data_IF_233128650767
#
_entry.id   IF_233128650767
#
_cell.length_a   1.000
_cell.length_b   1.000
_cell.length_c   1.000
_cell.angle_alpha   90.00
_cell.angle_beta   90.00
_cell.angle_gamma   90.00
#
_symmetry.space_group_name_H-M   'P 1'
#
loop_
_entity.id
_entity.type
_entity.pdbx_description
1 polymer ?
#
# COMPACT_ATOMS: atom_id res chain seq x y z
N UNK A 1 9.20 3.72 -14.56
CA UNK A 1 9.02 2.89 -13.41
C UNK A 1 9.74 3.13 -12.23
N UNK A 2 9.82 3.87 -11.48
CA UNK A 2 10.88 4.08 -10.39
C UNK A 2 10.57 2.55 -9.55
N UNK A 3 12.19 1.87 -9.12
CA UNK A 3 12.02 0.76 -8.59
C UNK A 3 11.50 1.24 -7.08
N UNK A 4 11.62 -0.25 -6.41
CA UNK A 4 11.33 -0.38 -5.08
C UNK A 4 11.94 0.57 -4.10
N UNK A 5 11.44 1.96 -3.89
CA UNK A 5 12.03 2.60 -2.74
C UNK A 5 12.55 2.21 -1.84
N UNK A 6 13.78 2.42 -2.19
CA UNK A 6 14.95 1.86 -1.04
C UNK A 6 16.06 2.87 -0.92
N UNK A 7 16.54 3.59 0.08
CA UNK A 7 17.03 4.79 0.53
C UNK A 7 18.09 4.81 -0.21
N UNK A 8 18.22 4.95 -1.48
CA UNK A 8 19.26 4.67 -2.40
C UNK A 8 19.66 5.97 -2.43
N UNK A 9 19.44 7.40 -2.39
CA UNK A 9 19.50 8.62 -2.43
C UNK A 9 19.57 8.95 -1.64
N UNK A 10 20.81 10.51 -0.96
CA UNK A 10 21.29 11.02 -0.09
C UNK A 10 20.11 12.18 0.17
N UNK A 11 18.79 12.30 -0.38
CA UNK A 11 17.69 12.71 -0.06
C UNK A 11 16.74 12.07 0.46
N UNK A 12 16.59 11.02 0.07
CA UNK A 12 15.83 10.24 1.14
C UNK A 12 16.09 9.40 1.78
N UNK A 13 17.26 9.94 2.33
CA UNK A 13 18.05 9.67 3.79
C UNK A 13 18.39 10.49 4.66
N UNK A 14 18.44 11.63 3.85
CA UNK A 14 18.08 12.90 4.59
C UNK A 14 16.83 13.34 5.31
N UNK A 15 16.00 12.82 4.13
CA UNK A 15 14.49 12.90 4.60
C UNK A 15 13.93 12.42 5.95
N UNK A 16 13.61 13.43 6.90
CA UNK A 16 13.74 13.74 8.12
C UNK A 16 13.28 12.63 8.97
N UNK A 17 13.09 11.14 8.06
CA UNK A 17 12.11 10.37 9.52
C UNK A 17 13.50 8.70 9.50
N UNK A 18 13.96 8.52 8.84
CA UNK A 18 14.64 7.16 9.47
C UNK A 18 15.75 7.55 10.27
N UNK A 19 16.20 9.00 10.75
CA UNK A 19 17.47 9.51 11.05
C UNK A 19 16.52 9.76 12.93
N UNK A 20 15.29 10.58 12.45
CA UNK A 20 14.58 10.97 13.42
C UNK A 20 14.08 9.83 14.29
N UNK A 21 13.75 8.79 13.51
CA UNK A 21 13.09 7.33 14.11
C UNK A 21 14.37 6.87 15.31
N UNK A 22 16.01 6.97 14.60
CA UNK A 22 16.62 6.75 15.28
C UNK A 22 16.75 7.16 16.66
N UNK A 23 16.68 8.52 16.81
CA UNK A 23 16.64 9.44 17.97
C UNK A 23 15.47 9.32 18.97
N UNK A 24 14.77 8.98 18.22
CA UNK A 24 13.12 8.52 19.11
C UNK A 24 13.26 7.28 20.13
N UNK A 25 13.75 6.34 18.99
CA UNK A 25 14.51 4.99 19.58
C UNK A 25 15.24 5.07 21.18
N UNK A 26 16.16 6.15 20.80
CA UNK A 26 16.81 6.15 21.72
C UNK A 26 16.91 6.59 22.82
N UNK A 27 15.32 7.66 22.48
CA UNK A 27 14.63 8.12 23.51
C UNK A 27 13.56 7.36 24.42
N UNK A 28 13.21 6.61 23.56
CA UNK A 28 12.19 5.80 24.20
C UNK A 28 13.60 4.15 24.85
N UNK A 29 14.51 4.19 24.73
CA UNK A 29 15.44 3.00 25.29
C UNK A 29 15.66 3.85 26.62
N UNK A 30 15.53 5.10 26.76
CA UNK A 30 16.42 5.70 27.99
C UNK A 30 15.70 6.42 29.12
N UNK A 31 13.97 5.92 28.76
CA UNK A 31 12.95 5.71 29.90
C UNK A 31 13.40 4.67 30.85
N UNK A 32 12.07 5.37 31.88
CA UNK A 32 12.80 4.25 32.89
C UNK A 32 12.74 2.71 32.75
N UNK A 33 11.12 2.97 31.99
CA UNK A 33 10.39 1.46 31.79
C UNK A 33 11.29 0.84 31.36
N UNK A 34 11.57 1.34 29.75
CA UNK A 34 12.80 0.63 28.98
C UNK A 34 14.61 0.03 30.03
N UNK A 35 14.93 1.16 30.59
CA UNK A 35 15.90 0.74 31.62
C UNK A 35 16.23 -0.33 32.80
N UNK A 36 14.80 -0.84 33.12
CA UNK A 36 14.66 -1.60 33.54
C UNK A 36 14.58 -2.98 33.43
N UNK A 37 14.73 -3.39 32.19
CA UNK A 37 14.53 -4.02 30.92
C UNK A 37 15.64 -4.50 30.78
N UNK A 38 16.50 -3.57 31.09
CA UNK A 38 17.82 -3.91 30.40
C UNK A 38 18.23 -3.18 29.40
N UNK A 39 17.40 -2.57 28.91
CA UNK A 39 17.07 -1.76 27.13
C UNK A 39 18.82 -1.42 27.07
N UNK A 40 19.25 -1.62 25.91
CA UNK A 40 20.49 -0.96 24.98
C UNK A 40 20.28 -0.89 23.67
N UNK A 41 21.12 -0.17 22.66
CA UNK A 41 21.25 -0.05 21.81
C UNK A 41 22.16 -1.35 21.53
N UNK A 42 21.90 -2.51 20.08
CA UNK A 42 22.61 -3.51 19.78
C UNK A 42 24.03 -2.75 19.06
N UNK A 43 25.07 -3.26 20.23
CA UNK A 43 26.49 -2.83 20.00
C UNK A 43 27.30 -3.97 18.56
N UNK A 44 26.58 -4.39 18.22
CA UNK A 44 27.08 -5.46 17.00
C UNK A 44 27.11 -4.41 15.71
N UNK A 45 28.45 -3.82 15.10
CA UNK A 45 28.18 -3.06 14.38
C UNK A 45 27.94 -3.52 12.39
N UNK A 46 27.56 -2.12 11.82
CA UNK A 46 26.69 -3.03 10.73
C UNK A 46 28.27 -2.85 9.83
N UNK A 47 28.43 -4.36 9.00
CA UNK A 47 29.13 -4.57 8.08
C UNK A 47 28.94 -3.70 6.71
N UNK A 48 29.74 -2.77 6.36
CA UNK A 48 30.79 -1.44 5.47
C UNK A 48 30.32 -0.56 6.62
N UNK A 49 30.28 -0.37 7.71
CA UNK A 49 29.73 1.01 8.33
C UNK A 49 31.35 1.15 9.61
N UNK A 50 32.26 0.09 9.39
CA UNK A 50 33.36 0.09 10.50
C UNK A 50 34.08 1.38 10.84
N UNK A 51 34.28 1.89 9.50
CA UNK A 51 34.79 3.38 10.09
C UNK A 51 34.38 4.15 10.26
N UNK A 52 32.85 4.47 10.86
CA UNK A 52 32.59 5.01 11.94
C UNK A 52 32.34 4.87 13.32
N UNK A 53 32.42 5.62 13.93
CA UNK A 53 31.85 6.00 15.51
C UNK A 53 30.85 5.53 15.75
N UNK A 54 30.43 4.12 16.61
CA UNK A 54 29.31 3.79 16.79
C UNK A 54 28.79 4.91 17.89
N UNK A 55 27.40 4.87 17.38
CA UNK A 55 26.19 5.86 17.55
C UNK A 55 26.68 7.24 17.01
N UNK A 56 27.28 7.48 16.50
CA UNK A 56 27.59 9.22 15.52
C UNK A 56 26.67 8.83 14.61
N UNK A 57 26.46 9.99 13.91
CA UNK A 57 25.39 10.52 13.22
C UNK A 57 25.92 9.88 11.37
N UNK A 58 27.18 9.68 11.12
CA UNK A 58 27.60 9.13 9.81
C UNK A 58 27.63 8.10 9.82
N UNK A 59 27.36 6.98 11.39
CA UNK A 59 27.41 5.66 11.71
C UNK A 59 25.70 5.00 11.10
N UNK A 60 25.47 6.46 11.70
CA UNK A 60 23.68 5.65 11.19
C UNK A 60 23.10 6.41 9.74
N UNK A 61 23.64 7.25 9.21
CA UNK A 61 23.49 7.02 8.00
C UNK A 61 24.41 6.06 6.95
N UNK A 62 25.39 5.68 7.39
CA UNK A 62 25.57 4.25 6.86
C UNK A 62 24.94 3.05 6.83
N UNK A 63 24.36 2.96 8.21
CA UNK A 63 23.22 1.57 8.86
C UNK A 63 22.35 1.95 7.73
N UNK A 64 21.33 3.21 7.91
CA UNK A 64 20.31 3.15 6.89
C UNK A 64 20.09 2.54 5.87
N UNK A 65 21.55 2.84 5.15
CA UNK A 65 21.86 2.68 3.14
C UNK A 65 21.90 1.31 3.20
N UNK A 66 22.56 0.51 4.35
CA UNK A 66 22.51 -0.78 4.99
C UNK A 66 21.47 -1.62 4.68
N UNK A 67 20.75 -1.29 5.89
CA UNK A 67 19.73 -1.97 6.21
C UNK A 67 18.47 -1.15 6.25
N UNK A 68 18.07 -1.04 5.11
CA UNK A 68 16.77 -0.76 4.60
C UNK A 68 16.30 -1.97 4.03
N UNK A 69 15.07 -2.15 4.75
CA UNK A 69 14.56 -3.24 4.10
C UNK A 69 12.73 -3.12 3.75
N UNK A 70 12.33 -3.98 2.71
CA UNK A 70 10.43 -3.73 2.64
C UNK A 70 10.12 -4.30 3.54
N UNK A 71 8.69 -3.47 3.51
CA UNK A 71 7.83 -4.29 5.28
C UNK A 71 6.66 -5.19 4.48
N UNK A 72 7.16 -5.17 2.96
CA UNK A 72 6.54 -5.78 2.26
C UNK A 72 4.81 -5.50 1.59
N UNK A 73 5.15 -4.28 1.76
CA UNK A 73 3.29 -3.76 1.71
C UNK A 73 3.49 -2.45 0.32
N UNK A 74 4.13 -3.41 -1.14
CA UNK A 74 3.84 -2.65 -1.88
C UNK A 74 2.53 -2.06 -2.84
N UNK A 75 1.87 -0.89 -2.85
CA UNK A 75 0.91 -0.09 -3.63
C UNK A 75 1.07 0.39 -4.65
N UNK A 76 0.32 1.15 -5.35
CA UNK A 76 -0.10 2.05 -6.01
C UNK A 76 0.45 2.29 -7.45
N UNK A 77 0.75 0.51 -8.10
CA UNK A 77 0.93 0.48 -9.68
C UNK A 77 0.17 0.57 -10.37
N UNK A 78 -1.18 0.61 -9.83
CA UNK A 78 -2.16 0.90 -11.05
C UNK A 78 -3.22 2.07 -10.29
N UNK A 79 -2.69 2.75 -9.48
CA UNK A 79 -3.39 3.84 -8.69
C UNK A 79 -4.69 4.38 -9.07
N UNK A 80 -5.87 4.25 -8.06
CA UNK A 80 -7.12 5.04 -8.57
C UNK A 80 -7.34 6.29 -8.20
N UNK A 81 -7.71 7.10 -9.46
CA UNK A 81 -7.69 8.44 -9.50
C UNK A 81 -8.73 8.76 -10.64
N UNK A 82 -8.91 10.21 -10.55
CA UNK A 82 -9.93 10.36 -11.87
C UNK A 82 -9.07 10.55 -13.20
N UNK A 83 -10.05 10.44 -14.12
CA UNK A 83 -9.16 10.81 -15.81
C UNK A 83 -8.45 11.58 -15.64
N UNK A 84 -8.58 13.12 -15.08
CA UNK A 84 -7.33 13.86 -15.49
C UNK A 84 -6.35 13.67 -14.52
N UNK A 85 -5.79 12.85 -13.75
CA UNK A 85 -4.75 12.59 -13.37
C UNK A 85 -4.01 11.69 -13.84
N UNK A 86 -2.73 12.13 -14.86
CA UNK A 86 -2.14 11.00 -15.69
C UNK A 86 -1.04 10.44 -15.28
N UNK A 87 -1.26 10.02 -13.52
CA UNK A 87 -1.02 8.95 -13.11
C UNK A 87 -2.13 7.28 -12.05
N UNK A 88 -3.10 8.32 -12.54
CA UNK A 88 -3.95 6.84 -12.34
C UNK A 88 -4.70 6.28 -13.25
N UNK A 89 -4.63 5.03 -13.09
CA UNK A 89 -4.81 3.51 -13.97
C UNK A 89 -6.24 3.21 -14.04
N UNK A 90 -6.94 3.10 -12.87
CA UNK A 90 -8.24 2.72 -12.43
C UNK A 90 -9.08 4.22 -12.09
N UNK A 91 -10.34 3.93 -12.28
CA UNK A 91 -11.34 5.19 -11.51
C UNK A 91 -11.96 4.89 -10.50
N UNK A 92 -12.91 5.47 -9.84
CA UNK A 92 -12.99 5.27 -8.29
C UNK A 92 -14.21 3.52 -8.17
N UNK A 93 -14.50 3.41 -9.61
CA UNK A 93 -15.19 1.94 -9.45
C UNK A 93 -14.56 0.87 -10.36
N UNK A 94 -13.16 1.20 -9.84
CA UNK A 94 -12.09 0.10 -9.98
C UNK A 94 -11.17 -0.22 -11.58
N UNK A 95 -12.31 0.19 -12.34
CA UNK A 95 -12.05 0.07 -14.17
C UNK A 95 -10.92 0.79 -14.82
N UNK A 96 -10.45 -0.28 -15.30
CA UNK A 96 -8.93 0.22 -15.59
C UNK A 96 -9.84 1.36 -17.20
N UNK A 97 -8.74 2.56 -17.21
CA UNK A 97 -9.07 3.59 -17.85
C UNK A 97 -9.17 3.41 -19.38
N UNK A 98 -10.23 3.94 -20.52
CA UNK A 98 -10.42 3.49 -21.87
C UNK A 98 -10.30 1.64 -22.21
N UNK A 99 -10.47 1.22 -20.92
CA UNK A 99 -11.05 -0.49 -20.78
C UNK A 99 -12.02 -0.58 -21.33
N UNK A 100 -12.62 -1.98 -21.37
CA UNK A 100 -14.05 -2.29 -20.99
C UNK A 100 -14.03 -3.63 -20.56
N UNK A 101 -14.89 -4.23 -19.39
CA UNK A 101 -15.14 -5.19 -18.47
C UNK A 101 -13.56 -5.41 -17.93
N UNK A 102 -12.67 -4.72 -17.62
CA UNK A 102 -11.63 -4.82 -17.08
C UNK A 102 -11.33 -3.99 -15.59
N UNK A 103 -10.97 -4.60 -14.87
CA UNK A 103 -11.18 -4.09 -13.26
C UNK A 103 -9.72 -4.57 -12.83
N UNK A 104 -9.24 -3.82 -11.70
CA UNK A 104 -7.98 -4.43 -10.79
C UNK A 104 -8.81 -4.39 -9.68
N UNK A 105 -7.85 -5.27 -8.63
CA UNK A 105 -9.27 -5.33 -7.53
C UNK A 105 -7.94 -5.81 -6.27
N UNK A 106 -6.74 -4.88 -6.20
CA UNK A 106 -6.14 -5.25 -4.98
C UNK A 106 -5.10 -4.40 -4.82
N UNK A 107 -4.06 -4.88 -4.24
CA UNK A 107 -3.24 -2.95 -3.07
C UNK A 107 -2.70 -2.36 -4.02
N UNK A 108 -2.52 -2.78 -5.54
CA UNK A 108 -2.14 -1.46 -6.29
C UNK A 108 -2.53 -0.28 -6.81
N UNK A 109 -4.07 -0.75 -6.17
CA UNK A 109 -4.96 0.41 -6.43
C UNK A 109 -4.74 1.58 -5.77
N UNK A 110 -4.72 1.10 -4.37
CA UNK A 110 -4.30 1.78 -3.37
C UNK A 110 -3.51 3.47 -3.85
N UNK A 111 -4.08 4.72 -3.44
CA UNK A 111 -3.15 5.62 -4.26
C UNK A 111 -2.59 6.24 -3.43
N UNK A 112 -2.29 5.55 -2.04
CA UNK A 112 -0.86 5.80 -0.83
C UNK A 112 -0.93 5.18 0.15
N UNK A 113 0.03 4.66 0.69
CA UNK A 113 0.11 3.26 1.60
C UNK A 113 -0.33 3.59 2.75
N UNK A 114 -1.49 3.31 3.56
CA UNK A 114 -1.96 3.45 4.49
C UNK A 114 -0.93 3.64 5.62
N UNK A 115 -1.45 4.00 7.21
CA UNK A 115 -0.54 3.94 8.18
C UNK A 115 -1.17 2.52 9.03
N UNK A 116 -0.21 1.24 8.48
CA UNK A 116 -0.26 0.03 9.33
C UNK A 116 -0.14 -0.96 8.35
N UNK A 117 -0.50 -2.26 8.88
CA UNK A 117 -0.49 -3.16 8.06
C UNK A 117 -1.44 -3.49 7.08
N UNK A 118 -1.15 -3.45 5.70
CA UNK A 118 -1.96 -3.02 4.61
C UNK A 118 -2.92 -4.87 4.21
N UNK A 119 -2.78 -5.55 5.01
CA UNK A 119 -3.45 -7.28 4.32
C UNK A 119 -4.96 -6.74 4.58
N UNK A 120 -5.71 -6.11 5.91
CA UNK A 120 -7.14 -5.62 5.83
C UNK A 120 -7.36 -4.95 5.46
N UNK A 121 -6.65 -3.62 4.96
CA UNK A 121 -7.46 -3.42 3.56
C UNK A 121 -7.49 -3.67 2.36
N UNK A 122 -6.61 -4.46 2.22
CA UNK A 122 -6.51 -5.65 0.46
C UNK A 122 -8.04 -6.14 0.83
N UNK A 123 -7.82 -7.00 1.65
CA UNK A 123 -9.40 -7.62 1.87
C UNK A 123 -10.73 -6.82 1.67
N UNK A 124 -10.34 -5.54 2.23
CA UNK A 124 -11.52 -4.55 2.31
C UNK A 124 -11.88 -3.88 0.97
N UNK A 125 -10.79 -3.97 0.08
CA UNK A 125 -10.56 -3.54 -1.27
C UNK A 125 -11.42 -4.60 -2.48
N UNK A 126 -10.90 -5.93 -2.10
CA UNK A 126 -11.32 -7.44 -2.35
C UNK A 126 -13.12 -7.57 -2.36
N UNK A 127 -13.68 -7.39 -1.27
CA UNK A 127 -15.25 -7.22 -0.92
C UNK A 127 -15.53 -6.37 -1.45
N UNK A 128 -15.07 -4.49 -1.79
CA UNK A 128 -16.10 -3.62 -2.46
C UNK A 128 -15.88 -4.17 -3.43
N UNK A 129 -14.63 -4.74 -4.20
CA UNK A 129 -14.69 -4.89 -5.88
C UNK A 129 -16.17 -5.89 -5.97
N UNK A 130 -15.75 -7.12 -5.69
CA UNK A 130 -17.19 -8.11 -5.48
C UNK A 130 -18.36 -7.19 -6.11
N UNK A 131 -18.99 -6.41 -4.74
CA UNK A 131 -19.67 -5.41 -4.58
C UNK A 131 -20.03 -4.72 -6.11
N UNK A 132 -18.81 -3.78 -6.67
CA UNK A 132 -19.07 -3.37 -7.88
C UNK A 132 -19.14 -4.25 -9.08
N UNK A 133 -18.61 -4.89 -8.90
CA UNK A 133 -18.56 -6.31 -10.26
C UNK A 133 -20.23 -6.99 -10.09
N UNK A 134 -20.68 -7.16 -9.26
CA UNK A 134 -21.68 -7.39 -9.00
C UNK A 134 -23.23 -6.31 -9.93
N UNK A 135 -22.41 -5.34 -8.90
CA UNK A 135 -23.63 -4.07 -9.29
C UNK A 135 -23.82 -4.10 -10.83
N UNK A 136 -22.24 -3.92 -11.39
CA UNK A 136 -22.48 -3.96 -12.99
C UNK A 136 -23.57 -4.75 -13.70
N UNK A 137 -22.87 -6.20 -13.38
CA UNK A 137 -23.37 -7.04 -13.98
C UNK A 137 -25.13 -7.50 -13.89
N UNK A 138 -25.58 -7.08 -12.86
CA UNK A 138 -27.31 -7.10 -12.19
C UNK A 138 -27.64 -6.21 -13.04
N UNK A 139 -27.40 -4.62 -13.46
CA UNK A 139 -27.36 -3.49 -14.12
C UNK A 139 -27.68 -4.18 -15.34
N UNK A 140 -26.68 -4.55 -16.31
CA UNK A 140 -26.40 -5.22 -17.27
C UNK A 140 -27.74 -6.22 -17.88
N UNK A 141 -27.73 -7.49 -16.96
CA UNK A 141 -28.84 -8.17 -17.13
C UNK A 141 -30.29 -7.50 -16.92
N UNK A 142 -30.18 -6.33 -15.91
CA UNK A 142 -31.91 -5.06 -16.47
C UNK A 142 -31.77 -4.89 -17.89
N UNK A 143 -30.78 -4.34 -18.18
CA UNK A 143 -31.01 -3.51 -19.51
C UNK A 143 -30.68 -4.53 -20.73
N UNK A 144 -30.07 -5.81 -20.55
CA UNK A 144 -30.37 -6.76 -21.45
C UNK A 144 -31.94 -7.29 -22.02
N UNK A 145 -32.27 -7.02 -23.21
CA UNK A 145 -33.33 -6.95 -23.72
C UNK A 145 -33.47 -8.74 -24.31
N UNK A 146 -32.91 -9.84 -23.42
CA UNK A 146 -33.10 -11.30 -23.59
C UNK A 146 -34.91 -11.30 -23.03
N UNK A 147 -35.56 -10.18 -22.10
CA UNK A 147 -37.16 -10.64 -21.54
C UNK A 147 -37.42 -10.77 -22.83
N UNK A 148 -38.01 -10.79 -24.10
CA UNK A 148 -38.60 -11.16 -25.37
C UNK A 148 -38.08 -12.22 -26.36
N UNK A 149 -36.50 -12.96 -25.55
CA UNK A 149 -36.27 -14.10 -26.59
C UNK A 149 -36.59 -15.20 -25.89
N UNK A 150 -36.78 -15.38 -25.08
CA UNK A 150 -36.65 -16.91 -23.56
C UNK A 150 -37.63 -16.74 -22.80
N UNK A 151 -38.47 -15.91 -22.47
CA UNK A 151 -39.59 -15.75 -21.55
C UNK A 151 -41.07 -15.56 -22.15
N UNK A 152 -41.78 -16.56 -22.04
CA UNK A 152 -43.04 -16.15 -22.22
C UNK A 152 -43.67 -15.01 -21.71
N UNK A 153 -44.28 -14.14 -21.94
CA UNK A 153 -44.68 -12.54 -21.44
C UNK A 153 -45.81 -13.23 -19.97
N UNK A 154 -45.75 -14.09 -19.11
CA UNK A 154 -46.26 -14.76 -18.13
C UNK A 154 -45.89 -14.82 -17.30
N UNK A 155 -44.49 -14.74 -16.81
CA UNK A 155 -43.65 -14.82 -16.09
C UNK A 155 -42.97 -13.83 -14.95
N UNK A 156 -44.20 -13.68 -14.21
CA UNK A 156 -43.78 -12.52 -12.99
C UNK A 156 -43.01 -13.49 -11.60
N UNK A 157 -41.70 -12.79 -12.27
CA UNK A 157 -40.38 -13.49 -11.23
C UNK A 157 -40.87 -12.29 -10.10
N UNK A 158 -41.22 -12.28 -8.85
CA UNK A 158 -41.60 -12.05 -7.47
C UNK A 158 -40.04 -11.97 -7.14
N UNK A 159 -39.38 -11.31 -7.41
CA UNK A 159 -37.85 -10.95 -6.39
C UNK A 159 -38.35 -10.51 -5.06
N UNK A 160 -37.70 -11.36 -4.16
CA UNK A 160 -38.10 -10.82 -2.18
C UNK A 160 -37.83 -9.59 -2.21
#
# INVERSE_FOLDING_TARGET
MSGPATATNDEEIKDLYPFAWILLIKKIISTPAMQSLGAFLNPNIMPGCEQFLFDSEDYWKCYIRHLTLTAYHPVGTCKMGPKSDPSSVVDFDLRVHNSHHLYVIDASIMPSLPSGNINAAVVMIAEKGVEIVERYWAHQAMVCHKREVFLPSKVSLKVP
#
